data_IF_041698827331
#
_entry.id   IF_041698827331
#
_cell.length_a   1.000
_cell.length_b   1.000
_cell.length_c   1.000
_cell.angle_alpha   90.00
_cell.angle_beta   90.00
_cell.angle_gamma   90.00
#
_symmetry.space_group_name_H-M   'P 1'
#
loop_
_entity.id
_entity.type
_entity.pdbx_description
1 polymer ?
#
# COMPACT_ATOMS: atom_id res chain seq x y z
N UNK A 1 2.35 93.92 3.62
CA UNK A 1 2.49 94.99 3.23
C UNK A 1 4.24 95.04 2.76
N UNK A 2 4.19 95.15 1.88
CA UNK A 2 5.84 95.31 1.11
C UNK A 2 7.26 95.74 1.65
N UNK A 3 7.74 94.55 1.54
CA UNK A 3 9.17 95.10 0.55
C UNK A 3 10.52 95.56 1.36
N UNK A 4 11.41 95.21 1.48
CA UNK A 4 12.66 95.06 -0.12
C UNK A 4 13.85 94.59 0.19
N UNK A 5 14.03 93.67 -0.85
CA UNK A 5 15.49 93.65 -1.16
C UNK A 5 16.78 94.28 -0.05
N UNK A 6 18.17 93.48 0.13
CA UNK A 6 19.08 93.49 -0.88
C UNK A 6 19.97 92.31 -0.59
N UNK A 7 20.43 92.12 -2.05
CA UNK A 7 21.87 91.28 -1.60
C UNK A 7 22.92 91.74 -0.89
N UNK A 8 23.76 90.97 -0.27
CA UNK A 8 25.19 90.82 -0.71
C UNK A 8 25.83 89.26 -0.05
N UNK A 9 26.08 88.51 -1.14
CA UNK A 9 27.50 88.40 -1.65
C UNK A 9 29.08 87.84 -0.46
N UNK A 10 29.65 86.87 -0.66
CA UNK A 10 30.65 86.38 -0.49
C UNK A 10 31.01 85.82 0.91
N UNK A 11 31.76 85.02 1.24
CA UNK A 11 32.52 84.19 0.95
C UNK A 11 32.82 82.72 0.83
N UNK A 12 33.25 82.07 -0.10
CA UNK A 12 33.37 80.44 -0.11
C UNK A 12 34.91 80.27 0.60
N UNK A 13 34.82 79.41 1.94
CA UNK A 13 35.87 78.80 2.65
C UNK A 13 35.97 77.28 1.97
N UNK A 14 36.92 77.09 1.00
CA UNK A 14 36.79 75.71 0.83
C UNK A 14 38.20 74.94 1.40
N UNK A 15 37.46 74.10 2.60
CA UNK A 15 38.09 72.95 3.63
C UNK A 15 37.93 72.34 2.58
N UNK A 16 38.88 71.43 2.13
CA UNK A 16 39.43 70.20 1.09
C UNK A 16 39.33 69.03 2.16
N UNK A 17 38.68 68.22 1.68
CA UNK A 17 38.46 67.08 2.59
C UNK A 17 39.31 66.39 2.44
N UNK A 18 40.34 66.08 4.01
CA UNK A 18 41.26 65.16 3.65
C UNK A 18 40.98 63.52 3.37
N UNK A 19 41.28 63.25 2.14
CA UNK A 19 41.19 61.87 1.55
C UNK A 19 41.48 60.73 2.27
N UNK A 20 41.49 59.91 3.31
CA UNK A 20 42.01 59.18 3.76
C UNK A 20 41.92 57.90 2.81
N UNK A 21 43.27 57.37 2.51
CA UNK A 21 43.33 56.49 1.33
C UNK A 21 43.26 55.00 2.35
N UNK A 22 42.11 53.95 1.41
CA UNK A 22 43.02 52.64 1.64
C UNK A 22 42.41 51.57 2.61
N UNK A 23 41.15 51.82 3.38
CA UNK A 23 40.60 51.03 4.03
C UNK A 23 39.27 49.84 2.96
N UNK A 24 39.17 50.42 2.36
CA UNK A 24 38.28 49.63 1.61
C UNK A 24 38.96 48.99 0.25
N UNK A 25 40.29 48.88 0.28
CA UNK A 25 40.83 48.25 -0.73
C UNK A 25 41.47 46.61 -0.20
N UNK A 26 41.41 46.83 1.03
CA UNK A 26 41.69 45.44 2.35
C UNK A 26 40.87 44.89 2.46
N UNK A 27 39.27 45.05 2.87
CA UNK A 27 38.08 44.26 2.66
C UNK A 27 37.47 43.60 1.22
N UNK A 28 37.76 44.10 0.20
CA UNK A 28 37.18 43.63 -0.93
C UNK A 28 38.75 42.55 -1.51
N UNK A 29 39.89 42.33 -1.15
CA UNK A 29 40.80 41.37 -1.53
C UNK A 29 40.10 39.87 -0.19
N UNK A 30 40.10 40.33 0.71
CA UNK A 30 39.62 39.26 1.53
C UNK A 30 38.24 38.49 0.86
N UNK A 31 37.08 39.35 0.07
CA UNK A 31 35.73 38.62 -0.33
C UNK A 31 36.37 38.11 -1.57
N UNK A 32 37.67 38.19 -2.09
CA UNK A 32 37.69 37.89 -3.74
C UNK A 32 38.60 36.74 -3.45
N UNK A 33 39.39 36.75 -2.44
CA UNK A 33 39.83 35.41 -1.98
C UNK A 33 38.85 34.52 -1.47
N UNK A 34 37.68 34.58 -0.67
CA UNK A 34 36.63 33.82 -0.21
C UNK A 34 35.32 33.13 -1.49
N UNK A 35 34.93 33.48 -2.14
CA UNK A 35 34.51 33.36 -3.44
C UNK A 35 34.72 31.91 -4.31
N UNK A 36 35.46 31.83 -4.53
CA UNK A 36 36.38 30.88 -5.45
C UNK A 36 36.27 29.67 -4.22
N UNK A 37 36.35 29.62 -2.82
CA UNK A 37 36.07 28.35 -1.99
C UNK A 37 34.42 27.70 -2.12
N UNK A 38 33.87 29.39 -1.50
CA UNK A 38 32.11 29.20 -1.69
C UNK A 38 32.21 28.17 -2.95
N UNK A 39 32.52 28.93 -4.19
CA UNK A 39 31.84 27.94 -5.23
C UNK A 39 32.23 26.94 -5.29
N UNK A 40 33.63 26.30 -5.02
CA UNK A 40 33.85 25.03 -4.95
C UNK A 40 32.95 24.15 -3.82
N UNK A 41 33.17 24.64 -2.95
CA UNK A 41 32.00 23.71 -1.93
C UNK A 41 30.83 23.76 -2.38
N UNK A 42 29.89 24.85 -3.05
CA UNK A 42 28.82 24.68 -3.65
C UNK A 42 28.94 23.33 -4.87
N UNK A 43 29.54 23.60 -5.96
CA UNK A 43 29.93 21.99 -6.78
C UNK A 43 29.88 21.11 -5.79
N UNK A 44 31.03 20.90 -5.02
CA UNK A 44 30.67 19.50 -4.20
C UNK A 44 29.48 19.25 -3.67
N UNK A 45 29.02 20.14 -3.06
CA UNK A 45 27.54 19.66 -2.36
C UNK A 45 26.82 18.73 -4.14
N UNK A 46 26.62 19.79 -4.74
CA UNK A 46 26.49 19.15 -6.05
C UNK A 46 26.15 17.88 -6.40
N UNK A 47 27.81 17.66 -6.42
CA UNK A 47 28.64 16.04 -6.70
C UNK A 47 28.03 15.13 -5.79
N UNK A 48 27.74 15.48 -4.44
CA UNK A 48 27.33 14.29 -3.58
C UNK A 48 25.99 14.21 -3.92
N UNK A 49 24.76 15.46 -4.20
CA UNK A 49 23.84 14.98 -4.62
C UNK A 49 23.54 14.45 -5.98
N UNK A 50 24.06 14.95 -7.02
CA UNK A 50 24.07 14.31 -8.09
C UNK A 50 24.87 12.37 -8.15
N UNK A 51 25.46 12.33 -7.09
CA UNK A 51 26.23 11.24 -7.05
C UNK A 51 25.06 10.03 -5.87
N UNK A 52 24.70 10.59 -5.19
CA UNK A 52 23.31 10.32 -4.50
C UNK A 52 22.09 9.85 -5.33
N UNK A 53 21.44 10.63 -6.36
CA UNK A 53 20.38 10.52 -7.44
C UNK A 53 21.04 9.28 -8.44
N UNK A 54 22.50 8.99 -9.17
CA UNK A 54 23.05 8.45 -9.91
C UNK A 54 22.84 6.93 -9.03
N UNK A 55 23.53 7.05 -7.57
CA UNK A 55 23.32 5.19 -7.13
C UNK A 55 22.24 4.80 -6.95
N UNK A 56 21.52 5.79 -6.19
CA UNK A 56 19.79 5.04 -6.11
C UNK A 56 18.84 5.01 -7.28
N UNK A 57 19.37 5.73 -8.61
CA UNK A 57 18.96 5.20 -10.24
C UNK A 57 19.50 4.29 -10.32
N UNK A 58 21.17 3.57 -9.92
CA UNK A 58 21.94 2.85 -10.22
C UNK A 58 21.42 1.48 -9.77
N UNK A 59 21.30 1.67 -8.44
CA UNK A 59 20.50 0.71 -7.25
C UNK A 59 19.01 0.11 -7.85
N UNK A 60 18.40 0.69 -8.34
CA UNK A 60 17.14 0.68 -8.92
C UNK A 60 16.96 -0.30 -10.01
N UNK A 61 18.25 0.11 -10.86
CA UNK A 61 17.88 -0.27 -12.12
C UNK A 61 18.85 -1.47 -12.12
N UNK A 62 20.14 -1.55 -11.38
CA UNK A 62 20.67 -2.84 -11.63
C UNK A 62 20.05 -4.26 -10.20
N UNK A 63 18.40 -3.89 -10.07
CA UNK A 63 18.07 -4.78 -9.11
C UNK A 63 16.97 -5.73 -10.30
N UNK A 64 17.27 -5.65 -11.82
CA UNK A 64 16.79 -6.42 -12.85
C UNK A 64 17.74 -6.91 -13.67
N UNK A 65 19.18 -6.97 -12.77
CA UNK A 65 19.87 -8.41 -13.69
C UNK A 65 19.23 -9.92 -13.11
N UNK A 66 18.12 -10.68 -14.05
CA UNK A 66 18.03 -11.67 -14.72
C UNK A 66 18.95 -12.71 -13.77
N UNK A 67 18.35 -12.96 -12.39
CA UNK A 67 17.95 -13.85 -11.87
C UNK A 67 16.57 -14.44 -13.06
N UNK A 68 16.49 -15.04 -13.85
CA UNK A 68 15.29 -15.99 -14.43
C UNK A 68 14.55 -16.53 -13.61
N UNK A 69 14.37 -15.50 -12.63
CA UNK A 69 13.21 -16.03 -11.47
C UNK A 69 11.61 -15.61 -11.91
N UNK A 70 10.63 -16.45 -11.17
CA UNK A 70 9.34 -16.11 -11.14
C UNK A 70 8.63 -14.54 -10.84
N UNK A 71 8.30 -13.90 -11.53
CA UNK A 71 7.79 -12.70 -11.26
C UNK A 71 6.41 -12.70 -10.87
N UNK A 72 6.52 -12.16 -9.77
CA UNK A 72 5.03 -12.05 -8.69
C UNK A 72 4.20 -11.02 -9.29
N UNK A 73 2.49 -10.53 -9.26
CA UNK A 73 1.78 -9.57 -8.69
C UNK A 73 1.33 -9.50 -7.40
N UNK A 74 1.31 -8.37 -6.41
CA UNK A 74 0.36 -8.48 -5.46
C UNK A 74 -0.40 -7.40 -5.62
N UNK A 75 -1.64 -8.44 -5.35
CA UNK A 75 -3.19 -7.44 -5.60
C UNK A 75 -3.55 -7.54 -4.13
N UNK A 76 -3.26 -5.95 -4.08
CA UNK A 76 -4.09 -5.20 -2.70
C UNK A 76 -5.43 -4.59 -2.73
N UNK A 77 -6.16 -5.30 -2.49
CA UNK A 77 -7.86 -4.25 -3.01
C UNK A 77 -8.73 -4.48 -1.08
N UNK A 78 -9.40 -3.60 -0.97
CA UNK A 78 -10.33 -3.23 0.16
C UNK A 78 -10.11 -2.15 0.44
N UNK A 79 -10.86 -1.97 1.75
CA UNK A 79 -10.99 -1.46 3.14
C UNK A 79 -9.42 -1.04 3.69
N UNK A 80 -8.98 0.37 3.45
CA UNK A 80 -7.77 0.14 4.33
C UNK A 80 -7.73 0.53 5.68
N UNK A 81 -8.61 -0.26 6.46
CA UNK A 81 -8.77 -0.34 7.83
C UNK A 81 -7.50 0.36 8.85
N UNK A 82 -6.86 -0.61 8.55
CA UNK A 82 -5.02 -0.89 9.39
C UNK A 82 -3.96 -0.19 8.26
N UNK A 83 -4.00 -0.75 7.09
CA UNK A 83 -2.87 -0.29 6.44
C UNK A 83 -2.16 1.20 6.83
N UNK A 84 -2.13 1.79 7.58
CA UNK A 84 -1.59 2.74 8.40
C UNK A 84 -0.97 2.51 9.04
N UNK A 85 -1.45 1.60 9.97
CA UNK A 85 -0.29 1.12 10.72
C UNK A 85 0.95 0.55 10.26
N UNK A 86 2.15 1.17 11.20
CA UNK A 86 3.56 0.52 10.29
C UNK A 86 4.11 -1.19 10.48
N UNK A 87 3.41 -1.82 11.89
CA UNK A 87 3.15 -2.98 11.67
C UNK A 87 2.90 -3.84 10.61
N UNK A 88 2.18 -3.12 10.09
CA UNK A 88 1.16 -3.85 8.87
C UNK A 88 1.75 -4.08 7.59
N UNK A 89 2.17 -2.39 7.49
CA UNK A 89 2.73 -2.04 5.62
C UNK A 89 4.46 -2.77 5.79
N UNK A 90 5.20 -2.91 6.80
CA UNK A 90 6.53 -3.08 7.10
C UNK A 90 6.29 -4.90 7.42
N UNK A 91 5.65 -5.64 8.14
CA UNK A 91 5.13 -6.91 7.93
C UNK A 91 5.06 -7.50 6.73
N UNK A 92 4.10 -6.75 5.76
CA UNK A 92 3.58 -7.24 4.52
C UNK A 92 4.87 -6.96 3.65
N UNK A 93 5.74 -5.87 3.71
CA UNK A 93 6.94 -5.58 2.86
C UNK A 93 8.00 -7.06 3.10
N UNK A 94 8.23 -7.45 4.67
CA UNK A 94 9.13 -8.27 4.68
C UNK A 94 8.72 -9.48 4.38
N UNK A 95 7.48 -10.13 4.80
CA UNK A 95 7.06 -11.11 4.94
C UNK A 95 6.45 -11.82 3.58
N UNK A 96 5.67 -10.30 2.74
CA UNK A 96 5.35 -11.01 1.39
C UNK A 96 6.18 -10.25 0.17
N UNK A 97 6.69 -9.28 0.03
CA UNK A 97 7.02 -8.77 -0.88
C UNK A 97 8.82 -8.81 -1.00
N UNK A 98 9.57 -9.08 0.17
CA UNK A 98 10.72 -9.70 0.08
C UNK A 98 11.16 -11.37 -0.18
N UNK A 99 9.95 -11.93 -0.06
CA UNK A 99 9.41 -13.42 -0.31
C UNK A 99 9.50 -13.47 -1.83
N UNK A 100 8.40 -13.20 -1.93
CA UNK A 100 8.15 -13.11 -3.22
C UNK A 100 7.91 -11.52 -3.60
N UNK A 101 9.13 -11.59 -4.38
CA UNK A 101 9.82 -10.54 -5.93
C UNK A 101 8.85 -10.05 -6.00
N UNK A 102 8.03 -9.01 -6.47
CA UNK A 102 7.29 -8.65 -7.61
C UNK A 102 6.74 -7.43 -7.48
N UNK A 103 5.51 -6.88 -8.60
CA UNK A 103 5.10 -5.83 -8.43
C UNK A 103 3.71 -5.40 -7.36
N UNK A 104 3.92 -4.31 -7.05
CA UNK A 104 2.26 -4.33 -5.72
C UNK A 104 1.07 -3.54 -6.72
N UNK A 105 -0.17 -3.84 -6.77
CA UNK A 105 -1.20 -3.12 -7.40
C UNK A 105 -2.29 -2.76 -6.31
N UNK A 106 -2.43 -1.62 -5.96
CA UNK A 106 -3.26 -1.60 -4.48
C UNK A 106 -4.42 -0.43 -5.20
N UNK A 107 -5.75 -1.21 -4.74
CA UNK A 107 -7.08 -0.86 -5.17
C UNK A 107 -7.47 -0.74 -3.79
N UNK A 108 -7.89 1.00 -3.58
CA UNK A 108 -8.47 0.94 -2.10
C UNK A 108 -9.73 1.80 -1.96
N UNK A 109 -10.46 1.52 -0.81
CA UNK A 109 -11.85 1.78 -0.93
C UNK A 109 -12.06 2.93 -0.06
N UNK A 110 -12.37 4.05 -0.94
CA UNK A 110 -12.43 5.21 0.64
C UNK A 110 -13.97 5.38 0.84
N UNK A 111 -14.22 5.10 2.57
CA UNK A 111 -15.14 4.93 2.87
C UNK A 111 -15.86 6.52 2.81
N UNK A 112 -17.11 6.69 2.56
CA UNK A 112 -17.51 8.23 3.08
C UNK A 112 -17.63 8.35 4.86
N UNK A 113 -17.61 9.62 4.95
CA UNK A 113 -17.20 10.18 6.24
C UNK A 113 -18.21 9.78 7.08
N UNK A 114 -19.14 9.34 6.99
CA UNK A 114 -20.28 8.79 7.95
C UNK A 114 -20.67 7.45 7.88
N UNK A 115 -20.19 6.46 7.17
CA UNK A 115 -20.19 5.19 7.28
C UNK A 115 -19.64 4.52 8.84
N UNK A 116 -20.16 4.10 9.62
CA UNK A 116 -19.83 3.25 10.88
C UNK A 116 -19.91 1.74 10.18
N UNK A 117 -18.61 1.64 10.94
CA UNK A 117 -18.87 -0.07 10.63
C UNK A 117 -18.51 -0.51 12.14
N UNK A 118 -19.26 -1.37 12.45
CA UNK A 118 -19.76 -1.78 13.61
C UNK A 118 -20.01 -0.48 15.14
N UNK A 119 -20.90 0.50 14.72
CA UNK A 119 -20.92 1.94 15.65
C UNK A 119 -20.00 2.79 15.41
N UNK A 120 -19.03 2.24 15.19
CA UNK A 120 -17.80 3.25 14.88
C UNK A 120 -17.59 4.43 13.84
N UNK A 121 -17.21 5.42 13.67
CA UNK A 121 -17.26 6.42 13.06
C UNK A 121 -15.59 6.49 12.50
N UNK A 122 -15.46 5.88 11.59
CA UNK A 122 -14.61 6.26 10.67
C UNK A 122 -14.41 7.32 9.88
N UNK A 123 -14.03 8.61 10.44
CA UNK A 123 -14.24 9.61 9.86
C UNK A 123 -12.96 10.64 9.17
N UNK A 124 -11.95 9.54 8.93
CA UNK A 124 -10.80 10.05 8.15
C UNK A 124 -10.05 8.89 7.65
N UNK A 125 -10.86 8.24 6.79
CA UNK A 125 -10.11 7.46 5.53
C UNK A 125 -9.37 8.33 4.59
N UNK A 126 -8.66 9.54 5.05
CA UNK A 126 -8.51 10.62 3.83
C UNK A 126 -6.93 9.70 2.97
N UNK A 127 -6.25 9.72 2.19
CA UNK A 127 -5.39 9.44 1.36
C UNK A 127 -4.20 9.72 2.28
N UNK A 128 -4.08 10.96 2.43
CA UNK A 128 -3.16 11.33 3.39
C UNK A 128 -2.84 10.49 4.24
N UNK A 129 -3.52 9.75 5.35
CA UNK A 129 -2.98 8.83 6.23
C UNK A 129 -2.26 7.76 5.77
N UNK A 130 -2.64 7.10 4.60
CA UNK A 130 -1.89 6.12 4.01
C UNK A 130 -0.60 6.22 3.44
N UNK A 131 -0.15 7.92 3.08
CA UNK A 131 0.86 7.96 2.52
C UNK A 131 2.17 7.65 2.91
N UNK A 132 2.39 7.67 4.22
CA UNK A 132 3.87 5.93 4.88
C UNK A 132 3.68 5.20 4.06
N UNK A 133 2.60 4.47 4.43
CA UNK A 133 2.55 3.13 3.77
C UNK A 133 2.72 3.14 2.28
N UNK A 134 2.01 4.05 1.49
CA UNK A 134 2.43 3.53 0.24
C UNK A 134 3.60 4.11 -0.49
N UNK A 135 4.47 5.01 0.38
CA UNK A 135 5.71 5.55 0.18
C UNK A 135 6.69 4.72 0.34
N UNK A 136 6.24 3.20 1.44
CA UNK A 136 7.16 2.58 1.60
C UNK A 136 7.09 0.95 1.10
N UNK A 137 5.82 1.09 0.48
CA UNK A 137 5.41 -0.12 -0.17
C UNK A 137 5.33 -0.37 -1.67
N UNK A 138 5.68 1.34 -2.32
CA UNK A 138 6.43 1.48 -3.49
C UNK A 138 5.25 0.70 -4.56
N UNK A 139 3.90 0.71 -4.56
CA UNK A 139 2.80 0.10 -5.37
C UNK A 139 3.84 0.58 -6.52
N UNK A 140 3.40 0.02 -8.04
CA UNK A 140 3.22 -0.03 -9.29
C UNK A 140 2.11 0.89 -9.85
N UNK A 141 1.35 0.55 -8.91
CA UNK A 141 -0.41 1.26 -9.35
C UNK A 141 -1.15 1.46 -7.98
N UNK A 142 -1.83 2.84 -7.85
CA UNK A 142 -2.71 2.98 -7.29
C UNK A 142 -4.15 3.18 -7.39
N UNK A 143 -5.04 2.64 -6.95
CA UNK A 143 -6.89 3.06 -7.50
C UNK A 143 -7.31 3.30 -6.68
N UNK A 144 -7.88 4.63 -5.98
CA UNK A 144 -9.13 5.32 -5.60
C UNK A 144 -10.44 4.77 -6.10
N UNK A 145 -11.09 4.04 -5.17
CA UNK A 145 -12.94 3.71 -5.31
C UNK A 145 -13.58 4.54 -4.73
N UNK A 146 -14.31 5.15 -5.17
CA UNK A 146 -15.55 5.93 -4.01
C UNK A 146 -16.47 4.91 -3.36
N UNK A 147 -16.49 4.77 -2.09
CA UNK A 147 -17.50 4.05 -1.42
C UNK A 147 -18.78 4.26 -1.39
N UNK A 148 -19.50 5.05 -1.92
CA UNK A 148 -20.74 5.55 -2.92
C UNK A 148 -20.28 5.40 -4.42
N UNK A 149 -19.95 4.64 -4.86
CA UNK A 149 -20.08 3.97 -5.91
C UNK A 149 -20.27 2.02 -5.07
N UNK A 150 -20.99 2.33 -4.09
CA UNK A 150 -21.69 1.02 -4.01
C UNK A 150 -22.87 1.59 -5.40
N UNK A 151 -22.14 0.55 -6.74
CA UNK A 151 -23.24 0.27 -7.64
C UNK A 151 -23.80 -1.05 -6.42
N UNK A 152 -25.15 -1.14 -6.08
CA UNK A 152 -25.75 -2.13 -5.52
C UNK A 152 -25.48 -1.98 -3.99
N UNK A 153 -25.34 -1.36 -2.86
CA UNK A 153 -25.37 -1.47 -1.35
C UNK A 153 -26.75 -3.12 -1.39
N UNK A 154 -25.82 -3.77 -0.91
CA UNK A 154 -26.18 -4.97 -0.48
C UNK A 154 -25.72 -6.38 -1.13
N UNK A 155 -24.99 -7.19 -0.42
CA UNK A 155 -24.73 -8.58 -1.36
C UNK A 155 -23.42 -8.93 -1.90
N UNK A 156 -22.43 -9.55 -1.92
CA UNK A 156 -21.08 -10.34 -2.48
C UNK A 156 -20.57 -9.84 -3.24
N UNK A 157 -21.65 -8.98 -4.62
CA UNK A 157 -21.14 -9.12 -6.11
C UNK A 157 -19.98 -7.99 -5.90
N UNK A 158 -19.54 -7.29 -5.00
CA UNK A 158 -18.67 -5.42 -5.13
C UNK A 158 -17.44 -5.83 -4.90
N UNK A 159 -17.02 -7.41 -3.90
CA UNK A 159 -16.51 -7.77 -3.33
C UNK A 159 -15.45 -8.33 -4.48
N UNK A 160 -15.76 -8.63 -5.45
CA UNK A 160 -15.12 -9.23 -7.13
C UNK A 160 -14.67 -8.06 -7.92
N UNK A 161 -15.70 -6.98 -7.86
CA UNK A 161 -15.02 -6.13 -8.91
C UNK A 161 -14.05 -5.42 -8.63
N UNK A 162 -13.72 -4.93 -7.45
CA UNK A 162 -12.20 -4.77 -7.01
C UNK A 162 -10.92 -5.75 -7.45
N UNK A 163 -11.20 -6.53 -7.12
CA UNK A 163 -9.94 -7.85 -7.65
C UNK A 163 -9.82 -7.51 -9.10
N UNK A 164 -11.64 -8.10 -10.04
CA UNK A 164 -10.84 -7.85 -11.03
C UNK A 164 -9.88 -6.58 -11.83
N UNK A 165 -10.77 -5.47 -11.22
CA UNK A 165 -9.76 -3.91 -11.31
C UNK A 165 -8.38 -3.97 -11.38
N UNK A 166 -8.43 -4.82 -10.38
CA UNK A 166 -6.88 -5.38 -9.89
C UNK A 166 -6.04 -6.18 -10.95
N UNK A 167 -6.77 -6.82 -11.58
CA UNK A 167 -6.17 -8.12 -12.78
C UNK A 167 -6.15 -6.90 -13.91
N UNK A 168 -7.37 -6.12 -13.92
CA UNK A 168 -6.98 -5.29 -15.35
C UNK A 168 -5.70 -4.35 -15.59
N UNK A 169 -5.29 -4.16 -13.66
CA UNK A 169 -3.96 -3.30 -14.08
C UNK A 169 -2.72 -4.04 -13.66
N UNK A 170 -2.98 -5.15 -13.69
CA UNK A 170 -1.49 -6.22 -13.58
C UNK A 170 -1.51 -6.25 -15.55
N UNK A 171 -2.97 -6.76 -16.10
CA UNK A 171 -2.76 -7.05 -17.34
C UNK A 171 -2.37 -5.86 -18.47
N UNK A 172 -2.25 -4.91 -17.88
CA UNK A 172 -2.30 -3.45 -18.39
C UNK A 172 -0.67 -3.31 -18.66
N UNK A 173 0.40 -3.51 -17.48
CA UNK A 173 1.36 -3.65 -16.87
C UNK A 173 1.44 -4.44 -17.52
N UNK A 174 1.42 -5.95 -17.90
CA UNK A 174 2.04 -6.59 -18.47
C UNK A 174 2.43 -6.32 -20.35
N UNK A 175 1.10 -5.93 -20.77
CA UNK A 175 1.03 -5.04 -22.25
C UNK A 175 1.73 -4.31 -22.41
N UNK A 176 1.94 -2.67 -21.80
CA UNK A 176 2.85 -1.98 -21.56
C UNK A 176 4.05 -2.35 -21.43
N UNK A 177 4.63 -2.92 -20.59
CA UNK A 177 6.16 -3.08 -20.31
C UNK A 177 6.55 -4.54 -21.36
N UNK A 178 5.93 -5.45 -21.92
CA UNK A 178 5.84 -6.68 -22.51
C UNK A 178 6.56 -7.70 -21.30
N UNK A 179 5.84 -7.61 -20.40
CA UNK A 179 6.70 -8.72 -19.10
C UNK A 179 5.24 -9.28 -19.22
N UNK A 180 5.53 -10.78 -18.40
CA UNK A 180 4.09 -11.63 -17.58
C UNK A 180 4.74 -11.93 -16.33
N UNK A 181 3.90 -11.85 -15.87
CA UNK A 181 3.78 -12.23 -14.45
C UNK A 181 3.41 -14.01 -14.06
N UNK A 182 4.15 -14.66 -13.36
CA UNK A 182 4.07 -16.10 -13.08
C UNK A 182 2.28 -16.47 -12.10
N UNK A 183 3.17 -15.30 -10.86
CA UNK A 183 2.44 -15.60 -9.73
C UNK A 183 1.76 -14.48 -9.68
N UNK A 184 -0.09 -14.32 -9.12
CA UNK A 184 -0.41 -13.38 -8.36
C UNK A 184 -0.89 -13.56 -6.95
N UNK A 185 -0.71 -13.02 -5.87
CA UNK A 185 -0.89 -13.11 -4.48
C UNK A 185 -1.88 -12.19 -4.36
N UNK A 186 -3.15 -12.48 -4.10
CA UNK A 186 -4.21 -11.62 -3.41
C UNK A 186 -4.29 -11.41 -2.27
N UNK A 187 -4.64 -10.61 -1.72
CA UNK A 187 -4.75 -10.09 -0.36
C UNK A 187 -5.03 -9.01 0.18
N UNK A 188 -5.68 -8.52 1.28
CA UNK A 188 -6.54 -7.56 1.82
C UNK A 188 -5.32 -6.43 2.44
N UNK A 189 -5.71 -4.79 2.31
CA UNK A 189 -5.17 -4.50 3.12
C UNK A 189 -5.02 -4.35 4.81
N UNK A 190 -5.94 -4.71 5.35
CA UNK A 190 -5.86 -5.15 6.73
C UNK A 190 -5.53 -6.88 7.28
N UNK A 191 -4.90 -7.37 6.44
CA UNK A 191 -4.36 -8.85 6.72
C UNK A 191 -2.67 -8.46 6.80
N UNK A 192 -2.61 -8.73 8.29
CA UNK A 192 -1.11 -9.37 8.83
C UNK A 192 -0.52 -10.50 8.58
N UNK A 193 0.23 -10.92 7.46
CA UNK A 193 1.01 -11.75 7.21
C UNK A 193 2.03 -11.75 8.32
N UNK A 194 1.94 -12.89 9.47
CA UNK A 194 2.79 -13.74 10.24
C UNK A 194 4.22 -14.28 9.75
N UNK A 195 3.82 -14.61 9.21
CA UNK A 195 5.02 -16.00 8.78
C UNK A 195 5.42 -15.65 7.24
N UNK A 196 6.94 -15.84 7.00
CA UNK A 196 7.39 -15.29 5.37
C UNK A 196 6.86 -16.35 4.00
N UNK A 197 6.02 -15.38 3.63
CA UNK A 197 5.24 -16.31 2.36
C UNK A 197 6.54 -17.57 1.57
N UNK A 198 6.29 -18.66 1.16
CA UNK A 198 7.25 -19.56 0.72
C UNK A 198 7.55 -18.76 -0.91
N UNK A 199 8.76 -19.41 -1.30
CA UNK A 199 9.76 -18.45 -2.30
C UNK A 199 8.98 -18.41 -3.59
N UNK A 200 9.11 -17.96 -4.67
CA UNK A 200 8.38 -18.52 -5.98
C UNK A 200 9.00 -19.69 -6.34
N UNK A 201 9.92 -20.75 -6.33
CA UNK A 201 10.04 -21.92 -6.50
C UNK A 201 9.40 -22.66 -5.98
N UNK A 202 8.91 -22.78 -4.86
CA UNK A 202 8.33 -23.53 -3.96
C UNK A 202 6.53 -23.31 -4.50
N UNK A 203 6.41 -22.45 -5.11
CA UNK A 203 4.87 -22.09 -5.64
C UNK A 203 4.47 -23.07 -6.61
N UNK A 204 2.89 -23.78 -6.85
CA UNK A 204 2.50 -24.71 -7.56
C UNK A 204 2.52 -24.24 -8.90
N UNK A 205 2.47 -24.29 -10.00
CA UNK A 205 2.40 -23.91 -11.04
C UNK A 205 1.30 -24.40 -11.56
N UNK A 206 0.46 -25.51 -11.08
CA UNK A 206 -0.86 -26.01 -11.35
C UNK A 206 -2.50 -25.79 -10.48
N UNK A 207 -2.25 -25.22 -9.19
CA UNK A 207 -3.13 -25.11 -8.30
C UNK A 207 -3.00 -23.79 -7.76
N UNK A 208 -3.72 -23.39 -7.27
CA UNK A 208 -4.67 -22.01 -6.20
C UNK A 208 -4.47 -22.77 -5.02
N UNK A 209 -3.18 -21.89 -4.08
CA UNK A 209 -2.70 -21.77 -2.74
C UNK A 209 -3.75 -21.25 -1.77
N UNK A 210 -4.84 -21.68 -1.04
CA UNK A 210 -6.19 -20.53 -0.33
C UNK A 210 -5.90 -20.81 1.54
N UNK A 211 -5.71 -19.50 1.47
CA UNK A 211 -5.90 -19.58 3.50
C UNK A 211 -6.74 -20.31 4.04
N UNK A 212 -6.84 -21.36 4.72
CA UNK A 212 -8.09 -21.65 5.48
C UNK A 212 -9.28 -20.57 6.19
N UNK A 213 -10.01 -20.32 6.06
CA UNK A 213 -10.91 -19.67 7.08
C UNK A 213 -10.26 -19.61 8.27
N UNK A 214 -10.70 -20.84 8.77
CA UNK A 214 -10.42 -20.73 10.48
C UNK A 214 -8.86 -20.19 10.83
N UNK A 215 -8.12 -20.25 9.95
CA UNK A 215 -6.48 -19.61 10.37
C UNK A 215 -6.68 -17.96 10.95
N UNK A 216 -7.78 -17.30 9.59
CA UNK A 216 -7.73 -15.86 10.57
C UNK A 216 -8.28 -15.83 12.03
N UNK A 217 -9.02 -17.12 12.47
CA UNK A 217 -9.31 -17.03 13.48
C UNK A 217 -8.79 -17.81 14.80
N UNK A 218 -7.66 -18.27 14.45
CA UNK A 218 -7.21 -19.40 15.49
C UNK A 218 -6.61 -19.00 16.75
N UNK A 219 -6.29 -17.29 16.60
CA UNK A 219 -6.15 -16.94 17.86
C UNK A 219 -7.21 -15.45 17.84
N UNK A 220 -8.06 -15.96 17.89
CA UNK A 220 -9.01 -15.05 18.46
C UNK A 220 -9.52 -15.47 19.97
N UNK A 221 -9.22 -14.63 20.71
CA UNK A 221 -9.23 -14.79 21.70
C UNK A 221 -10.70 -15.40 22.57
N UNK A 222 -10.81 -16.32 23.61
CA UNK A 222 -11.75 -16.56 23.89
C UNK A 222 -12.76 -16.06 24.95
N UNK A 223 -12.89 -14.72 24.74
CA UNK A 223 -13.57 -13.97 24.58
C UNK A 223 -14.66 -13.45 23.74
N UNK A 224 -14.20 -13.70 22.52
CA UNK A 224 -15.23 -13.34 21.57
C UNK A 224 -16.30 -14.74 21.09
N UNK A 225 -17.00 -14.42 22.60
CA UNK A 225 -17.86 -15.47 22.32
C UNK A 225 -19.05 -15.36 22.23
N UNK A 226 -19.11 -13.83 20.81
CA UNK A 226 -20.58 -13.96 20.01
C UNK A 226 -20.50 -14.88 19.17
N UNK A 227 -20.97 -15.99 19.47
CA UNK A 227 -22.56 -16.47 18.06
C UNK A 227 -21.88 -16.45 16.74
N UNK A 228 -20.36 -17.28 16.88
CA UNK A 228 -20.38 -17.86 15.61
C UNK A 228 -20.32 -19.97 15.90
N UNK A 229 -21.34 -20.27 16.79
CA UNK A 229 -21.30 -22.00 16.65
C UNK A 229 -21.37 -22.21 15.54
N UNK A 230 -21.56 -21.59 14.29
CA UNK A 230 -21.24 -22.27 13.39
C UNK A 230 -19.92 -22.00 12.46
N UNK A 231 -19.19 -21.27 12.63
CA UNK A 231 -17.48 -21.27 12.51
C UNK A 231 -16.75 -22.17 13.43
N UNK A 232 -16.99 -22.52 14.75
CA UNK A 232 -16.63 -23.41 15.70
C UNK A 232 -16.19 -25.01 15.06
N UNK A 233 -18.50 -25.17 14.59
CA UNK A 233 -18.61 -26.51 14.53
C UNK A 233 -18.63 -26.50 12.75
N UNK A 234 -17.78 -25.37 12.09
CA UNK A 234 -17.30 -25.88 10.44
C UNK A 234 -15.92 -26.05 10.67
N UNK A 235 -15.05 -25.56 11.76
CA UNK A 235 -13.53 -25.90 11.35
C UNK A 235 -13.23 -27.48 12.08
N UNK A 236 -14.18 -27.71 12.61
CA UNK A 236 -14.48 -29.74 12.62
C UNK A 236 -14.84 -30.52 10.84
N UNK A 237 -15.27 -29.31 10.16
CA UNK A 237 -15.60 -30.22 9.40
C UNK A 237 -15.08 -29.40 8.16
N UNK A 238 -14.35 -30.49 7.28
CA UNK A 238 -13.40 -30.03 5.98
C UNK A 238 -14.03 -28.96 4.91
N UNK A 239 -15.28 -28.89 5.41
CA UNK A 239 -16.34 -27.76 4.93
C UNK A 239 -16.20 -26.54 4.91
N UNK A 240 -14.97 -26.24 5.43
CA UNK A 240 -14.40 -24.53 5.22
C UNK A 240 -14.82 -23.81 3.75
N UNK A 241 -15.39 -22.79 3.91
CA UNK A 241 -15.00 -22.10 2.15
C UNK A 241 -13.77 -22.02 2.14
N UNK A 242 -13.25 -21.94 0.47
CA UNK A 242 -12.37 -21.27 0.26
C UNK A 242 -12.10 -19.37 0.42
N UNK A 243 -11.06 -19.14 1.04
CA UNK A 243 -11.51 -17.86 1.61
C UNK A 243 -11.19 -16.70 0.61
N UNK A 244 -11.52 -16.08 0.53
CA UNK A 244 -11.87 -14.72 -0.70
C UNK A 244 -10.54 -13.76 -0.42
N UNK A 245 -10.18 -14.06 1.19
CA UNK A 245 -8.99 -13.20 1.35
C UNK A 245 -7.93 -12.90 1.41
N UNK A 246 -7.17 -14.35 0.93
CA UNK A 246 -5.92 -14.23 0.97
C UNK A 246 -5.73 -15.51 -0.05
N UNK A 247 -4.86 -15.53 -1.81
CA UNK A 247 -4.82 -16.59 -2.18
C UNK A 247 -3.39 -16.31 -2.72
N UNK A 248 -2.61 -17.54 -3.42
CA UNK A 248 -1.39 -16.91 -4.04
C UNK A 248 -1.97 -18.17 -5.17
N UNK A 249 -1.87 -17.84 -6.57
CA UNK A 249 -1.95 -18.47 -7.58
C UNK A 249 -1.43 -18.16 -9.28
N UNK A 250 -0.89 -19.18 -9.46
CA UNK A 250 -0.50 -19.28 -11.49
C UNK A 250 -1.26 -18.24 -11.84
N UNK A 251 -0.41 -17.15 -12.73
CA UNK A 251 -1.48 -16.33 -13.24
C UNK A 251 -1.98 -16.99 -13.92
N UNK A 252 -1.99 -17.74 -15.04
CA UNK A 252 -2.43 -18.35 -15.75
C UNK A 252 -3.62 -19.30 -14.63
N UNK A 253 -3.97 -19.31 -13.81
CA UNK A 253 -5.28 -19.79 -12.86
C UNK A 253 -6.01 -18.55 -12.70
N UNK A 254 -5.58 -17.11 -12.71
CA UNK A 254 -6.03 -16.27 -11.84
C UNK A 254 -7.51 -15.69 -12.47
N UNK A 255 -7.94 -15.96 -13.61
CA UNK A 255 -8.92 -15.35 -14.12
C UNK A 255 -10.57 -15.77 -13.42
N UNK A 256 -10.20 -17.43 -13.64
CA UNK A 256 -11.51 -17.68 -12.82
C UNK A 256 -11.93 -17.93 -11.24
N UNK A 257 -10.61 -16.90 -10.85
CA UNK A 257 -10.26 -16.72 -9.45
C UNK A 257 -10.63 -14.99 -9.07
N UNK A 258 -10.16 -13.97 -10.10
CA UNK A 258 -10.13 -12.90 -9.46
C UNK A 258 -12.02 -12.01 -10.77
N UNK A 259 -12.04 -12.52 -11.60
CA UNK A 259 -13.24 -12.04 -12.38
C UNK A 259 -14.06 -12.98 -11.96
N UNK A 260 -15.22 -13.07 -11.03
CA UNK A 260 -15.75 -13.69 -10.32
C UNK A 260 -16.97 -12.98 -10.47
N UNK A 261 -17.76 -13.52 -11.43
CA UNK A 261 -19.20 -12.94 -11.61
C UNK A 261 -20.14 -13.34 -10.33
N UNK A 262 -21.29 -12.61 -9.47
CA UNK A 262 -21.57 -13.41 -8.82
C UNK A 262 -23.02 -14.02 -9.66
N UNK A 263 -23.06 -15.26 -9.35
CA UNK A 263 -24.39 -16.40 -10.13
C UNK A 263 -25.32 -16.95 -9.11
N UNK A 264 -26.22 -15.87 -9.21
CA UNK A 264 -27.32 -16.60 -8.49
C UNK A 264 -27.92 -18.40 -8.30
N UNK A 265 -28.37 -18.82 -7.99
CA UNK A 265 -28.41 -19.97 -8.04
C UNK A 265 -27.35 -20.98 -8.27
N UNK A 266 -26.44 -21.23 -7.47
CA UNK A 266 -24.74 -22.26 -7.56
C UNK A 266 -25.21 -23.64 -7.23
N UNK A 267 -24.64 -24.70 -7.82
CA UNK A 267 -24.76 -25.85 -7.04
C UNK A 267 -24.71 -26.04 -5.88
N UNK A 268 -25.70 -26.50 -4.78
CA UNK A 268 -25.25 -26.38 -3.20
C UNK A 268 -24.10 -27.81 -2.98
N UNK A 269 -24.14 -28.48 -4.04
CA UNK A 269 -22.64 -29.54 -3.72
C UNK A 269 -21.79 -28.96 -4.02
N UNK A 270 -21.30 -28.05 -5.14
CA UNK A 270 -19.80 -27.06 -4.97
C UNK A 270 -20.01 -26.31 -4.37
N UNK A 271 -20.73 -25.57 -3.67
CA UNK A 271 -20.65 -24.83 -2.52
C UNK A 271 -20.24 -24.95 -1.20
N UNK A 272 -21.15 -26.29 -0.80
CA UNK A 272 -21.42 -27.44 0.86
C UNK A 272 -22.44 -26.42 1.28
N UNK A 273 -22.83 -26.75 2.23
CA UNK A 273 -23.82 -25.88 3.13
C UNK A 273 -23.86 -24.63 3.95
N UNK A 274 -22.75 -24.06 3.99
CA UNK A 274 -22.24 -23.16 4.66
C UNK A 274 -21.34 -22.17 4.08
N UNK A 275 -21.27 -21.90 2.68
CA UNK A 275 -20.48 -20.88 2.23
C UNK A 275 -21.57 -19.50 2.24
N UNK A 276 -20.18 -18.67 2.26
CA UNK A 276 -20.71 -17.55 1.75
C UNK A 276 -21.17 -17.21 0.74
N UNK A 277 -22.34 -16.45 -0.09
CA UNK A 277 -22.47 -16.43 -0.99
C UNK A 277 -21.23 -15.89 -2.66
N UNK A 278 -20.49 -15.16 -1.78
CA UNK A 278 -19.09 -14.99 -2.49
C UNK A 278 -18.22 -15.96 -2.39
N UNK A 279 -17.98 -16.60 -1.50
CA UNK A 279 -17.03 -17.92 -1.87
C UNK A 279 -17.46 -19.23 -2.41
N UNK A 280 -18.61 -19.19 -2.33
CA UNK A 280 -19.70 -19.86 -3.38
C UNK A 280 -19.27 -19.86 -4.37
N UNK A 281 -19.75 -18.69 -5.21
CA UNK A 281 -19.21 -18.04 -6.40
C UNK A 281 -17.55 -18.50 -6.60
N UNK A 282 -16.93 -18.23 -6.05
CA UNK A 282 -15.03 -18.60 -6.43
C UNK A 282 -14.91 -19.88 -6.04
N UNK A 283 -15.69 -21.04 -5.93
CA UNK A 283 -15.97 -22.44 -5.75
C UNK A 283 -16.24 -22.87 -6.74
N UNK A 284 -17.72 -22.29 -7.54
CA UNK A 284 -18.08 -22.62 -8.63
C UNK A 284 -17.60 -22.37 -9.90
N UNK A 285 -16.68 -20.62 -9.99
CA UNK A 285 -16.00 -20.53 -10.62
C UNK A 285 -15.31 -21.57 -10.82
N UNK A 286 -14.12 -21.74 -9.92
CA UNK A 286 -12.67 -22.44 -10.35
C UNK A 286 -13.32 -24.25 -10.79
N UNK A 287 -14.40 -24.79 -9.97
CA UNK A 287 -14.78 -25.74 -10.68
C UNK A 287 -15.31 -26.05 -11.87
N UNK A 288 -16.13 -25.04 -12.83
CA UNK A 288 -16.48 -24.94 -13.78
C UNK A 288 -15.09 -24.51 -14.89
N UNK A 289 -14.20 -23.80 -14.17
CA UNK A 289 -13.13 -23.64 -15.42
C UNK A 289 -12.01 -25.02 -14.99
N UNK A 290 -12.42 -26.01 -14.43
CA UNK A 290 -11.09 -27.38 -14.00
C UNK A 290 -10.26 -26.99 -12.96
N UNK A 291 -10.22 -25.86 -12.18
CA UNK A 291 -8.94 -25.05 -11.64
C UNK A 291 -8.87 -25.90 -10.29
N UNK A 292 -7.80 -26.40 -9.79
CA UNK A 292 -7.19 -27.71 -8.35
C UNK A 292 -7.36 -26.14 -7.29
N UNK A 293 -7.46 -26.47 -6.43
CA UNK A 293 -6.93 -25.55 -5.24
C UNK A 293 -6.58 -26.80 -3.81
N UNK A 294 -5.46 -25.85 -3.21
CA UNK A 294 -5.02 -26.49 -2.01
C UNK A 294 -5.04 -25.23 -0.77
N UNK A 295 -5.62 -26.43 0.13
CA UNK A 295 -6.03 -25.22 1.48
C UNK A 295 -4.17 -24.99 2.14
N UNK A 296 -3.99 -24.24 2.13
CA UNK A 296 -2.71 -23.78 2.51
C UNK A 296 -2.57 -22.82 3.68
N UNK A 297 -1.73 -23.22 5.03
CA UNK A 297 -2.09 -22.87 6.24
C UNK A 297 -1.29 -21.64 6.13
N UNK A 298 -1.54 -20.80 5.70
CA UNK A 298 -0.21 -19.30 5.95
C UNK A 298 -0.64 -18.52 7.28
N UNK A 299 0.16 -18.32 8.01
CA UNK A 299 -0.24 -18.11 9.16
C UNK A 299 -0.58 -16.04 8.79
N UNK A 300 -1.84 -16.06 9.09
CA UNK A 300 -2.59 -14.25 8.07
C UNK A 300 -3.50 -13.76 9.23
N UNK A 301 -3.08 -12.72 9.78
CA UNK A 301 -4.20 -12.49 10.51
C UNK A 301 -4.93 -11.09 10.01
N UNK A 302 -6.23 -11.16 10.66
CA UNK A 302 -6.96 -9.74 9.94
C UNK A 302 -7.16 -8.92 11.51
N UNK A 303 -6.42 -7.72 10.95
CA UNK A 303 -6.23 -6.70 12.05
C UNK A 303 -7.39 -5.94 12.05
N UNK A 304 -7.63 -5.77 13.56
CA UNK A 304 -8.96 -4.82 13.50
C UNK A 304 -8.59 -3.05 13.98
N UNK A 305 -8.90 -2.33 13.33
CA UNK A 305 -8.87 -0.61 14.44
C UNK A 305 -8.70 -0.55 15.44
N UNK A 306 -8.33 -0.30 16.76
CA UNK A 306 -8.46 -0.08 17.60
C UNK A 306 -9.43 0.29 18.56
N UNK A 307 -10.58 1.07 17.90
CA UNK A 307 -11.95 1.51 18.33
C UNK A 307 -13.06 0.50 18.04
N UNK A 308 -12.72 -0.88 17.97
CA UNK A 308 -13.05 -2.08 17.76
C UNK A 308 -12.65 -2.75 19.35
N UNK A 309 -11.84 -2.45 19.69
CA UNK A 309 -11.27 -3.23 20.81
C UNK A 309 -12.24 -2.69 22.36
N UNK A 310 -12.87 -1.59 22.25
CA UNK A 310 -13.48 -0.82 23.34
C UNK A 310 -14.52 -2.06 24.01
N UNK A 311 -14.77 -2.97 23.13
CA UNK A 311 -15.74 -4.43 23.89
C UNK A 311 -15.33 -4.34 25.18
N UNK A 312 -14.85 -3.62 25.94
CA UNK A 312 -14.76 -3.67 27.35
C UNK A 312 -13.87 -4.87 28.30
N UNK A 313 -12.58 -4.13 28.53
CA UNK A 313 -11.86 -4.77 29.79
C UNK A 313 -11.19 -5.95 29.93
N UNK A 314 -10.93 -6.25 29.05
CA UNK A 314 -9.69 -7.10 28.31
C UNK A 314 -7.89 -6.68 27.79
N UNK A 315 -6.64 -6.30 28.93
CA UNK A 315 -5.60 -5.81 28.69
C UNK A 315 -5.11 -6.42 27.86
N UNK A 316 -5.50 -7.87 27.57
CA UNK A 316 -4.42 -8.82 26.15
C UNK A 316 -4.75 -8.33 24.93
N UNK A 317 -5.75 -7.29 24.37
CA UNK A 317 -6.64 -7.47 23.54
C UNK A 317 -5.32 -6.19 22.87
N UNK A 318 -5.00 -5.13 23.86
CA UNK A 318 -4.83 -3.71 23.74
C UNK A 318 -2.72 -4.16 22.11
N UNK A 319 -2.63 -4.99 22.87
CA UNK A 319 -1.32 -5.74 21.72
C UNK A 319 -1.79 -5.77 20.45
N UNK A 320 -3.29 -6.23 20.02
CA UNK A 320 -3.45 -7.01 18.70
C UNK A 320 -4.43 -5.43 18.21
N UNK A 321 -4.94 -4.46 18.92
CA UNK A 321 -5.03 -3.22 18.98
C UNK A 321 -3.56 -2.51 18.84
#
# INVERSE_FOLDING_TARGET
>A
MNATTDKILISNSLNQPKSRPSVMISCFKKIFLIIPFIILFILFILTLFLHKHVLYAWINNNATTTTSGYRTAHCMTGIPRTLYKEELYVAYRRQALNKLPGDLFVILELMNKTDTIHGVNITDNQPKRYTAALKYLTPRKIEWIPSNNRLGALDDEHGYAKWQRCLEHIEQVEKQDGIKYDFIVRTRPDLYIAKDLPTADLLPTNRILINPYYEFFQDMPSGYNHTWPDLQASVDKKDFGISSLFAIMPRSLADPYMRVAYTPNLPRHVCGSRAKDGDCAIRAALYKANVTFELWPFVIRIMYPAQFCHAKDEDWFSSWC
#
